data_IF_092068763325
#
_entry.id   IF_092068763325
#
_cell.length_a   1.000
_cell.length_b   1.000
_cell.length_c   1.000
_cell.angle_alpha   90.00
_cell.angle_beta   90.00
_cell.angle_gamma   90.00
#
_symmetry.space_group_name_H-M   'P 1'
#
loop_
_entity.id
_entity.type
_entity.pdbx_description
1 polymer ?
#
# COMPACT_ATOMS: atom_id res chain seq x y z
N UNK A 1 14.49 -9.41 12.36
CA UNK A 1 15.44 -8.33 12.13
C UNK A 1 16.36 -9.02 10.90
N UNK A 2 17.39 -10.03 10.36
CA UNK A 2 17.61 -10.36 9.66
C UNK A 2 17.08 -10.86 8.47
N UNK A 3 15.70 -11.33 8.46
CA UNK A 3 15.03 -11.67 7.47
C UNK A 3 14.40 -10.69 6.74
N UNK A 4 13.80 -9.43 7.14
CA UNK A 4 13.72 -8.52 6.59
C UNK A 4 14.68 -7.87 5.56
N UNK A 5 16.33 -7.45 6.01
CA UNK A 5 17.40 -7.05 5.75
C UNK A 5 17.72 -8.59 4.42
N UNK A 6 17.50 -9.43 5.00
CA UNK A 6 17.61 -10.26 3.55
C UNK A 6 16.76 -10.35 2.31
N UNK A 7 15.48 -10.08 2.79
CA UNK A 7 14.47 -9.82 2.08
C UNK A 7 14.32 -8.85 0.74
N UNK A 8 14.84 -7.63 1.85
CA UNK A 8 14.79 -6.02 1.01
C UNK A 8 15.75 -6.59 0.00
N UNK A 9 17.14 -7.25 0.47
CA UNK A 9 18.40 -6.71 -0.31
C UNK A 9 17.89 -7.98 -1.70
N UNK A 10 17.05 -9.09 -1.56
CA UNK A 10 16.49 -9.92 -2.73
C UNK A 10 15.46 -8.62 -3.81
N UNK A 11 14.50 -7.84 -3.09
CA UNK A 11 14.18 -7.14 -3.66
C UNK A 11 14.98 -5.97 -4.37
N UNK A 12 15.79 -5.65 -3.57
CA UNK A 12 16.75 -4.98 -4.71
C UNK A 12 17.58 -5.30 -5.60
N UNK A 13 18.19 -6.54 -5.69
CA UNK A 13 18.96 -6.99 -6.52
C UNK A 13 17.82 -7.84 -7.95
N UNK A 14 16.59 -7.94 -7.39
CA UNK A 14 15.51 -7.85 -8.53
C UNK A 14 15.13 -6.60 -9.36
N UNK A 15 14.75 -5.38 -8.79
CA UNK A 15 14.80 -4.45 -9.17
C UNK A 15 15.98 -3.92 -10.30
N UNK A 16 17.20 -4.34 -9.67
CA UNK A 16 18.33 -3.85 -10.19
C UNK A 16 18.58 -4.57 -12.06
N UNK A 17 18.25 -5.95 -11.77
CA UNK A 17 18.16 -6.76 -13.23
C UNK A 17 16.84 -6.37 -14.10
N UNK A 18 15.92 -6.10 -13.07
CA UNK A 18 14.58 -5.68 -13.84
C UNK A 18 14.68 -4.12 -14.34
N UNK A 19 15.77 -3.54 -13.95
CA UNK A 19 15.67 -2.18 -14.51
C UNK A 19 16.34 -1.85 -15.74
N UNK A 20 17.39 -3.23 -15.59
CA UNK A 20 18.74 -3.84 -16.82
C UNK A 20 17.68 -4.10 -18.62
N UNK A 21 16.75 -4.44 -17.85
CA UNK A 21 15.91 -5.22 -19.14
C UNK A 21 14.76 -4.44 -19.82
N UNK A 22 14.77 -2.95 -19.32
CA UNK A 22 14.21 -1.94 -19.53
C UNK A 22 12.49 -2.00 -19.72
N UNK A 23 11.94 -3.44 -19.11
CA UNK A 23 9.96 -3.69 -18.60
C UNK A 23 10.03 -2.49 -17.33
N UNK A 24 9.30 -1.11 -18.19
CA UNK A 24 9.14 -0.26 -17.20
C UNK A 24 7.72 -0.52 -16.16
N UNK A 25 6.80 -1.77 -16.49
CA UNK A 25 5.87 -2.09 -15.73
C UNK A 25 6.50 -3.19 -14.85
N UNK A 26 7.25 -4.16 -14.99
CA UNK A 26 7.90 -5.16 -13.81
C UNK A 26 8.91 -4.10 -13.20
N UNK A 27 9.29 -3.02 -13.67
CA UNK A 27 10.40 -2.11 -12.53
C UNK A 27 9.20 -1.45 -11.35
N UNK A 28 8.54 -1.19 -12.16
CA UNK A 28 6.98 -0.40 -11.42
C UNK A 28 6.63 -1.57 -10.12
N UNK A 29 6.80 -3.06 -10.95
CA UNK A 29 6.05 -3.99 -9.98
C UNK A 29 7.21 -3.91 -8.67
N UNK A 30 8.61 -4.37 -8.96
CA UNK A 30 9.65 -4.59 -8.48
C UNK A 30 10.27 -3.40 -7.34
N UNK A 31 9.92 -2.13 -8.05
CA UNK A 31 9.90 -1.30 -6.75
C UNK A 31 9.30 -0.97 -5.66
N UNK A 32 7.64 -1.29 -6.37
CA UNK A 32 7.16 -1.22 -5.14
C UNK A 32 7.41 -2.36 -4.07
N UNK A 33 7.63 -3.76 -4.61
CA UNK A 33 7.85 -4.88 -3.87
C UNK A 33 8.97 -4.15 -2.80
N UNK A 34 10.29 -3.60 -3.19
CA UNK A 34 11.35 -2.95 -2.60
C UNK A 34 10.85 -2.45 -1.31
N UNK A 35 9.75 -1.61 -1.37
CA UNK A 35 8.96 -0.59 -0.60
C UNK A 35 8.54 -1.40 0.46
N UNK A 36 7.76 -2.61 0.08
CA UNK A 36 6.93 -3.22 1.27
C UNK A 36 7.96 -3.50 2.13
N UNK A 37 8.65 -3.93 2.08
CA UNK A 37 10.23 -3.80 3.58
C UNK A 37 10.84 -2.60 4.41
N UNK A 38 10.21 -1.54 3.80
CA UNK A 38 11.02 -0.12 4.16
C UNK A 38 10.25 -0.34 5.85
N UNK A 39 8.83 -0.59 6.25
CA UNK A 39 7.90 -0.29 7.23
C UNK A 39 8.85 -1.54 8.61
N UNK A 40 9.07 -2.29 8.09
CA UNK A 40 9.64 -2.90 8.78
C UNK A 40 11.08 -2.22 10.04
N UNK A 41 11.59 -1.67 9.60
CA UNK A 41 12.95 -0.95 9.34
C UNK A 41 11.93 0.23 10.67
N UNK A 42 10.87 1.02 9.93
CA UNK A 42 10.87 1.95 10.94
C UNK A 42 9.94 1.39 11.85
N UNK A 43 9.35 0.50 12.12
CA UNK A 43 8.83 -0.08 13.57
C UNK A 43 9.91 -0.36 14.63
N UNK A 44 11.37 0.07 14.12
CA UNK A 44 12.51 0.07 15.39
C UNK A 44 12.55 1.34 16.01
N UNK A 45 11.79 1.87 15.62
CA UNK A 45 11.79 3.85 15.75
C UNK A 45 10.14 4.20 16.49
N UNK A 46 10.18 5.08 17.08
CA UNK A 46 9.52 5.62 17.77
C UNK A 46 9.12 6.68 16.55
N UNK A 47 7.92 6.26 15.57
CA UNK A 47 7.29 7.20 14.71
C UNK A 47 6.21 7.22 15.21
N UNK A 48 5.50 8.69 14.60
CA UNK A 48 4.03 9.12 15.01
C UNK A 48 3.58 8.92 13.94
N UNK A 49 3.67 8.66 12.96
CA UNK A 49 2.91 7.99 11.77
C UNK A 49 3.18 6.20 11.66
N UNK A 50 1.63 5.64 11.82
CA UNK A 50 2.18 4.36 11.78
C UNK A 50 2.88 3.36 10.80
N UNK A 51 4.19 3.04 10.99
CA UNK A 51 4.78 2.01 9.55
C UNK A 51 3.50 1.37 8.65
N UNK A 52 2.44 0.87 9.30
CA UNK A 52 1.59 0.03 8.62
C UNK A 52 1.04 1.09 7.19
N UNK A 53 1.02 1.87 7.45
CA UNK A 53 0.38 3.59 6.55
C UNK A 53 1.00 3.07 5.25
N UNK A 54 2.60 2.84 5.12
CA UNK A 54 3.16 2.29 4.32
C UNK A 54 3.03 0.60 3.74
N UNK A 55 2.47 -0.13 4.31
CA UNK A 55 2.46 -1.24 3.81
C UNK A 55 0.98 -1.29 2.82
N UNK A 56 -0.44 0.09 3.41
CA UNK A 56 -1.41 0.28 2.62
C UNK A 56 -0.45 0.49 1.24
N UNK A 57 -0.09 1.49 1.57
CA UNK A 57 0.62 2.09 0.12
C UNK A 57 1.25 1.30 -0.96
N UNK A 58 1.74 0.55 -0.17
CA UNK A 58 2.34 -0.73 -0.64
C UNK A 58 1.36 -1.40 -1.80
N UNK A 59 0.27 -2.04 -0.93
CA UNK A 59 -1.31 -3.12 -1.53
C UNK A 59 -1.77 -2.12 -2.46
N UNK A 60 -2.36 -0.93 -2.47
CA UNK A 60 -3.24 -0.10 -3.14
C UNK A 60 -2.33 -0.01 -4.71
N UNK A 61 -0.74 0.55 -4.62
CA UNK A 61 -0.19 0.61 -6.13
C UNK A 61 -0.25 -0.78 -6.59
N UNK A 62 0.40 -2.01 -5.80
CA UNK A 62 0.12 -3.18 -6.56
C UNK A 62 -1.20 -3.49 -7.10
N UNK A 63 -2.65 -3.15 -6.06
CA UNK A 63 -3.43 -3.53 -6.71
C UNK A 63 -3.94 -2.76 -7.88
N UNK A 64 -3.47 -1.45 -7.83
CA UNK A 64 -3.60 -0.77 -9.56
C UNK A 64 -2.77 -1.03 -10.44
N UNK A 65 -1.40 -1.81 -10.26
CA UNK A 65 -0.62 -2.29 -11.44
C UNK A 65 -1.11 -3.66 -11.75
N UNK A 66 -1.38 -4.15 -11.11
CA UNK A 66 -2.02 -5.53 -11.34
C UNK A 66 -3.49 -5.52 -12.45
N UNK A 67 -4.50 -4.23 -11.62
CA UNK A 67 -5.79 -3.96 -12.57
C UNK A 67 -5.21 -3.41 -13.80
N UNK A 68 -3.95 -3.04 -14.15
CA UNK A 68 -3.31 -2.61 -15.75
C UNK A 68 -3.04 -3.57 -16.37
N UNK A 69 -3.05 -4.67 -16.25
CA UNK A 69 -2.14 -6.21 -16.63
C UNK A 69 -3.82 -7.23 -16.61
N UNK A 70 -4.97 -6.64 -16.02
CA UNK A 70 -6.18 -7.42 -16.08
C UNK A 70 -5.82 -8.48 -15.29
N UNK A 71 -4.81 -8.68 -14.17
CA UNK A 71 -4.74 -9.69 -13.41
C UNK A 71 -5.51 -9.11 -11.80
N UNK A 72 -6.76 -10.06 -12.31
CA UNK A 72 -7.94 -9.12 -10.78
C UNK A 72 -7.80 -9.95 -9.94
N UNK A 73 -7.18 -11.82 -9.87
CA UNK A 73 -7.11 -12.91 -9.52
C UNK A 73 -5.67 -12.29 -8.47
N UNK A 74 -4.57 -12.08 -8.73
CA UNK A 74 -3.51 -11.26 -8.05
C UNK A 74 -4.05 -9.87 -7.34
N UNK A 75 -4.73 -9.10 -7.79
CA UNK A 75 -5.50 -8.21 -7.14
C UNK A 75 -6.12 -8.17 -5.65
N UNK A 76 -7.22 -9.75 -6.22
CA UNK A 76 -8.22 -9.71 -5.04
C UNK A 76 -7.40 -10.39 -3.74
N UNK A 77 -5.78 -10.94 -3.80
CA UNK A 77 -5.02 -11.99 -3.34
C UNK A 77 -4.35 -10.51 -2.12
N UNK A 78 -4.03 -9.17 -3.16
CA UNK A 78 -3.38 -8.62 -2.72
C UNK A 78 -4.35 -7.41 -1.75
N UNK A 79 -5.81 -7.43 -2.00
CA UNK A 79 -6.77 -7.02 -1.24
C UNK A 79 -6.99 -7.61 -0.15
N UNK A 80 -7.31 -8.78 0.25
CA UNK A 80 -6.86 -9.37 1.40
C UNK A 80 -5.65 -9.08 2.87
N UNK A 81 -4.76 -9.18 1.71
CA UNK A 81 -3.36 -8.50 2.18
C UNK A 81 -3.75 -6.95 3.00
N UNK A 82 -4.26 -6.33 2.13
CA UNK A 82 -4.62 -4.74 2.64
C UNK A 82 -5.84 -4.35 3.48
N UNK A 83 -6.66 -5.74 3.51
CA UNK A 83 -7.41 -5.55 4.75
C UNK A 83 -7.00 -5.99 6.33
N UNK A 84 -6.08 -7.17 5.69
CA UNK A 84 -5.51 -7.67 7.37
C UNK A 84 -4.75 -6.17 7.65
N UNK A 85 -4.07 -5.58 7.08
CA UNK A 85 -2.91 -4.33 7.57
C UNK A 85 -3.79 -3.26 7.54
N UNK A 86 -4.81 -3.22 7.08
CA UNK A 86 -5.93 -1.96 8.03
C UNK A 86 -6.29 -2.37 9.67
N UNK A 87 -6.90 -3.24 9.21
CA UNK A 87 -7.49 -4.06 10.64
C UNK A 87 -6.54 -3.89 11.92
N UNK A 88 -5.08 -4.04 11.65
CA UNK A 88 -3.64 -3.89 12.66
C UNK A 88 -3.55 -2.35 12.98
N UNK A 89 -3.84 -1.39 11.55
CA UNK A 89 -3.31 0.12 11.88
C UNK A 89 -4.86 0.64 12.36
N UNK A 90 -5.89 0.34 11.67
CA UNK A 90 -7.16 1.26 12.27
C UNK A 90 -7.02 1.91 13.83
N UNK A 91 -7.00 0.65 14.57
CA UNK A 91 -6.78 0.94 16.33
C UNK A 91 -6.03 2.06 16.59
N UNK A 92 -5.25 2.32 15.99
CA UNK A 92 -3.37 3.03 16.17
C UNK A 92 -4.61 3.89 15.93
N UNK A 93 -5.49 4.58 14.95
CA UNK A 93 -5.51 5.95 14.74
C UNK A 93 -6.34 6.60 15.51
N UNK A 94 -5.87 8.25 16.10
CA UNK A 94 -6.71 8.68 17.01
C UNK A 94 -8.18 9.16 16.53
N UNK A 95 -8.80 9.56 17.48
CA UNK A 95 -10.28 9.67 17.37
C UNK A 95 -10.53 10.93 16.32
N UNK A 96 -9.72 11.88 16.77
CA UNK A 96 -9.31 13.13 15.45
C UNK A 96 -9.74 12.80 14.04
N UNK A 97 -9.23 11.46 13.32
CA UNK A 97 -9.17 10.80 12.22
C UNK A 97 -10.41 10.72 11.87
N UNK A 98 -11.43 10.39 13.01
CA UNK A 98 -12.95 9.38 12.69
C UNK A 98 -13.63 9.50 11.14
N UNK A 99 -13.15 10.94 10.93
CA UNK A 99 -14.13 11.63 9.41
C UNK A 99 -13.26 10.84 8.36
N UNK A 100 -11.73 11.19 8.11
CA UNK A 100 -10.78 10.26 7.56
C UNK A 100 -10.61 8.88 7.49
N UNK A 101 -11.14 8.48 8.09
CA UNK A 101 -11.18 7.24 8.52
C UNK A 101 -12.28 5.87 7.97
N UNK A 102 -13.52 7.15 8.16
CA UNK A 102 -14.70 6.49 7.76
C UNK A 102 -14.53 6.56 5.74
N UNK A 103 -14.25 7.91 5.71
CA UNK A 103 -13.67 7.87 3.99
C UNK A 103 -12.47 7.10 3.01
N UNK A 104 -11.87 6.56 4.46
CA UNK A 104 -10.99 5.40 3.64
C UNK A 104 -12.12 4.42 3.83
N UNK A 105 -12.66 3.71 4.60
CA UNK A 105 -13.14 2.59 4.79
C UNK A 105 -14.54 2.45 3.55
N UNK A 106 -15.29 3.73 3.08
CA UNK A 106 -15.70 3.24 1.96
C UNK A 106 -14.85 3.27 0.73
N UNK A 107 -13.93 4.19 0.38
CA UNK A 107 -13.23 3.93 -0.87
C UNK A 107 -12.62 2.46 -0.54
N UNK A 108 -12.02 1.79 -0.02
CA UNK A 108 -11.59 0.72 0.27
C UNK A 108 -12.68 -0.44 -0.09
N UNK A 109 -14.03 -0.07 0.41
CA UNK A 109 -15.02 -0.86 -0.73
C UNK A 109 -15.25 -0.98 -2.06
N UNK A 110 -14.89 0.56 -2.12
CA UNK A 110 -15.15 0.79 -3.57
C UNK A 110 -13.85 -0.16 -4.29
N UNK A 111 -13.15 0.13 -4.22
CA UNK A 111 -11.84 -0.56 -4.80
C UNK A 111 -12.20 -1.80 -4.65
N UNK A 112 -12.43 -2.59 -3.29
CA UNK A 112 -12.61 -4.08 -3.42
C UNK A 112 -13.57 -4.28 -4.54
N UNK A 113 -15.24 -3.64 -4.50
CA UNK A 113 -16.40 -3.72 -5.50
C UNK A 113 -15.53 -3.85 -6.67
N UNK A 114 -14.83 -3.02 -7.48
CA UNK A 114 -14.20 -2.59 -8.44
C UNK A 114 -12.97 -3.62 -8.90
N UNK A 115 -12.39 -4.22 -8.36
CA UNK A 115 -11.70 -5.18 -8.68
C UNK A 115 -12.46 -6.68 -9.11
N UNK A 116 -13.42 -6.59 -8.21
CA UNK A 116 -14.53 -7.74 -7.92
C UNK A 116 -15.19 -7.68 -9.83
N UNK A 117 -15.47 -6.47 -9.98
CA UNK A 117 -16.35 -5.99 -11.14
C UNK A 117 -15.28 -5.84 -12.53
N UNK A 118 -13.91 -6.22 -12.13
CA UNK A 118 -13.28 -6.32 -13.05
C UNK A 118 -12.64 -5.18 -13.97
N UNK A 119 -13.10 -4.13 -13.37
CA UNK A 119 -12.91 -2.83 -14.59
C UNK A 119 -11.58 -1.77 -14.28
N UNK A 120 -10.65 -1.90 -14.71
CA UNK A 120 -9.18 -1.42 -14.62
C UNK A 120 -8.98 -0.15 -14.42
N UNK A 121 -9.64 0.84 -15.65
CA UNK A 121 -10.25 2.24 -15.08
C UNK A 121 -10.95 2.76 -13.62
N UNK A 122 -11.98 1.85 -13.15
CA UNK A 122 -12.41 1.86 -11.82
C UNK A 122 -11.23 1.54 -11.22
N UNK A 123 -10.89 0.50 -11.04
CA UNK A 123 -9.45 0.42 -9.96
C UNK A 123 -8.14 1.09 -10.33
N UNK A 124 -7.92 1.83 -10.86
CA UNK A 124 -6.91 2.67 -11.00
C UNK A 124 -7.54 3.60 -10.23
N UNK A 125 -8.47 4.57 -10.31
CA UNK A 125 -8.92 5.89 -10.18
C UNK A 125 -9.42 5.41 -8.55
N UNK A 126 -10.04 4.11 -8.00
CA UNK A 126 -10.13 4.25 -6.30
C UNK A 126 -8.72 4.11 -5.65
N UNK A 127 -7.88 3.47 -6.90
CA UNK A 127 -6.33 3.08 -5.84
C UNK A 127 -5.87 4.65 -5.69
N UNK A 128 -6.00 5.75 -6.64
CA UNK A 128 -5.61 6.77 -6.10
C UNK A 128 -6.12 7.42 -5.50
N UNK A 129 -7.63 7.55 -5.22
CA UNK A 129 -8.14 8.14 -4.10
C UNK A 129 -7.77 7.73 -2.67
N UNK A 130 -7.65 6.30 -2.71
CA UNK A 130 -7.20 5.16 -1.13
C UNK A 130 -5.72 5.69 -0.78
N UNK A 131 -4.97 6.11 -2.15
CA UNK A 131 -3.43 6.47 -1.84
C UNK A 131 -3.42 7.94 -1.13
N UNK A 132 -4.77 8.85 -1.57
CA UNK A 132 -4.51 10.37 -1.39
C UNK A 132 -5.41 10.24 0.14
N UNK A 133 -6.19 9.52 0.73
CA UNK A 133 -6.61 9.47 2.12
C UNK A 133 -5.56 8.65 2.91
N UNK A 134 -4.50 8.06 2.53
CA UNK A 134 -3.30 7.32 3.66
C UNK A 134 -2.36 8.80 3.59
N UNK A 135 -2.14 9.47 2.86
CA UNK A 135 -1.48 10.73 2.89
C UNK A 135 -2.09 11.63 3.50
N UNK A 136 -3.40 11.96 3.52
CA UNK A 136 -4.21 12.68 4.60
C UNK A 136 -4.31 12.25 6.09
N UNK A 137 -4.29 10.92 6.27
CA UNK A 137 -4.05 10.22 7.70
C UNK A 137 -2.82 10.46 8.34
N UNK A 138 -1.70 10.11 7.11
CA UNK A 138 -0.57 10.77 7.76
C UNK A 138 0.27 11.94 8.31
N UNK A 139 -0.28 13.36 7.39
CA UNK A 139 -0.46 14.58 7.51
C UNK A 139 -0.95 14.67 8.89
N UNK A 140 -2.01 14.44 8.94
CA UNK A 140 -2.79 14.60 10.50
C UNK A 140 -1.72 13.82 11.46
N UNK A 141 -1.66 12.80 11.33
CA UNK A 141 -0.97 12.03 12.80
C UNK A 141 0.25 13.03 12.98
N UNK A 142 1.41 13.79 11.79
CA UNK A 142 2.45 14.41 12.00
C UNK A 142 1.88 15.64 12.78
N UNK A 143 0.82 16.37 12.85
CA UNK A 143 -0.02 17.16 13.14
C UNK A 143 0.09 17.09 14.80
N UNK A 144 -0.60 15.83 15.01
CA UNK A 144 -1.12 15.64 16.50
C UNK A 144 -0.07 15.38 17.37
N UNK A 145 1.22 15.07 16.68
CA UNK A 145 2.47 15.21 17.39
C UNK A 145 3.11 16.63 18.11
N UNK A 146 2.40 17.86 18.00
CA UNK A 146 3.06 18.75 18.43
C UNK A 146 2.10 19.37 19.51
#
# INVERSE_FOLDING_TARGET
MQTTINDFESALNNLTKTVEVQDAYLSLLEVNQLYKYLPDFYMLYESKVPPDLDRLRFAAKKIMLLGEKQNFAGANDVLLYFENIWMTARPKLKSENAEVVSKFEFAFADLKNSVIAKNEMIVKAKSEVLLKLIDEIEKKAEKSGK
#
